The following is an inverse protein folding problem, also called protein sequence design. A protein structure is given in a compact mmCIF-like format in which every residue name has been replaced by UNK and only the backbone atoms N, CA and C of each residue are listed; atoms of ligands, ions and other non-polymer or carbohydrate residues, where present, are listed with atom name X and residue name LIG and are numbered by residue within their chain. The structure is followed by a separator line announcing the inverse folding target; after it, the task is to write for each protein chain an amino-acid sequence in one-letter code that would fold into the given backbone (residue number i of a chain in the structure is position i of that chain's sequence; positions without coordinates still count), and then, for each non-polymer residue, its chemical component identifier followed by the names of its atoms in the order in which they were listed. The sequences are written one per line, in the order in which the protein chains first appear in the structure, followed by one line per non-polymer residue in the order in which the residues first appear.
data_IF_702293302155
#
_entry.id   IF_702293302155
#
_cell.length_a   1.000
_cell.length_b   1.000
_cell.length_c   1.000
_cell.angle_alpha   90.00
_cell.angle_beta   90.00
_cell.angle_gamma   90.00
#
_symmetry.space_group_name_H-M   'P 1'
#
loop_
_entity.id
_entity.type
_entity.pdbx_description
1 polymer ?
#
# COMPACT_ATOMS: atom_id res chain seq x y z
N UNK A 1 16.29 -18.79 1.79
CA UNK A 1 15.77 -17.72 1.77
C UNK A 1 14.22 -18.05 1.47
N UNK A 2 13.02 -17.87 2.30
CA UNK A 2 11.87 -17.83 1.56
C UNK A 2 11.36 -17.44 0.44
N UNK A 3 10.76 -17.25 -0.41
CA UNK A 3 10.06 -16.69 -1.32
C UNK A 3 9.37 -15.62 -0.60
N UNK A 4 9.08 -14.21 -1.68
CA UNK A 4 8.46 -13.58 -1.47
C UNK A 4 6.77 -14.17 -1.30
N UNK A 5 6.27 -14.98 -2.11
CA UNK A 5 5.04 -15.71 -2.54
C UNK A 5 4.72 -16.52 -1.27
N UNK A 6 5.53 -17.10 -0.85
CA UNK A 6 6.19 -18.48 0.43
C UNK A 6 5.56 -17.84 1.95
N UNK A 7 6.33 -16.20 2.03
CA UNK A 7 6.07 -15.49 3.26
C UNK A 7 4.67 -14.66 3.15
N UNK A 8 4.24 -14.37 1.84
CA UNK A 8 2.98 -13.46 2.33
C UNK A 8 1.86 -14.80 2.27
N UNK A 9 1.96 -16.12 1.37
CA UNK A 9 1.03 -17.09 2.18
C UNK A 9 0.55 -17.40 3.19
N UNK A 10 2.22 -17.39 4.13
CA UNK A 10 2.13 -17.62 5.56
C UNK A 10 1.49 -16.85 6.15
N UNK A 11 1.18 -15.32 6.02
CA UNK A 11 1.00 -14.37 6.88
C UNK A 11 -0.60 -14.25 6.47
N UNK A 12 -1.16 -14.46 5.32
CA UNK A 12 -2.01 -14.71 4.67
C UNK A 12 -3.15 -16.02 6.17
N UNK A 13 -2.23 -17.12 5.75
CA UNK A 13 -2.88 -18.23 6.63
C UNK A 13 -3.04 -17.62 8.15
N UNK A 14 -2.12 -17.25 8.65
CA UNK A 14 -1.93 -16.71 9.86
C UNK A 14 -2.99 -15.77 10.41
N UNK A 15 -3.12 -14.64 9.37
CA UNK A 15 -4.08 -13.93 9.44
C UNK A 15 -5.59 -14.33 9.48
N UNK A 16 -6.10 -15.42 8.87
CA UNK A 16 -7.23 -16.41 8.68
C UNK A 16 -7.77 -16.72 10.34
N UNK A 17 -6.46 -17.34 11.00
CA UNK A 17 -6.35 -18.36 12.04
C UNK A 17 -6.48 -16.65 13.16
N UNK A 18 -6.46 -15.44 12.73
CA UNK A 18 -6.34 -14.83 14.06
C UNK A 18 -4.70 -15.10 15.32
N UNK A 19 -3.79 -15.02 14.35
CA UNK A 19 -2.40 -15.81 15.16
C UNK A 19 -1.93 -14.43 15.20
N UNK A 20 -1.30 -13.54 16.40
CA UNK A 20 -0.81 -12.72 16.18
C UNK A 20 0.55 -12.13 14.98
N UNK A 21 0.41 -10.56 14.03
CA UNK A 21 1.53 -10.61 13.50
C UNK A 21 3.01 -10.37 14.13
N UNK A 22 3.83 -11.42 14.07
CA UNK A 22 5.14 -11.37 15.01
C UNK A 22 6.60 -11.12 13.91
N UNK A 23 7.55 -10.70 14.12
CA UNK A 23 8.79 -10.24 13.97
C UNK A 23 8.65 -9.68 12.42
N UNK A 24 7.52 -9.02 12.34
CA UNK A 24 7.62 -8.04 10.83
C UNK A 24 8.87 -7.53 10.31
N UNK A 25 9.53 -6.18 11.22
CA UNK A 25 10.47 -5.54 10.94
C UNK A 25 11.14 -6.01 10.87
N UNK A 26 11.88 -7.68 11.19
CA UNK A 26 12.53 -8.32 10.27
C UNK A 26 12.42 -8.79 8.87
N UNK A 27 11.14 -8.71 8.50
CA UNK A 27 11.18 -9.00 7.19
C UNK A 27 11.72 -7.56 6.15
N UNK A 28 11.47 -6.53 6.44
CA UNK A 28 12.11 -5.51 5.89
C UNK A 28 13.41 -6.08 5.58
N UNK A 29 14.31 -6.94 5.72
CA UNK A 29 15.24 -6.89 5.22
C UNK A 29 15.58 -7.95 3.63
N UNK A 30 14.53 -8.32 3.77
CA UNK A 30 14.13 -9.44 2.34
C UNK A 30 14.53 -8.47 1.11
N UNK A 31 15.35 -8.48 0.58
CA UNK A 31 15.54 -7.75 -0.91
C UNK A 31 14.39 -8.00 -2.26
N UNK A 32 13.75 -9.84 -1.64
CA UNK A 32 12.91 -10.57 -2.63
C UNK A 32 11.68 -9.29 -2.64
N UNK A 33 11.09 -8.84 -1.40
CA UNK A 33 9.82 -8.06 -1.21
C UNK A 33 10.57 -6.99 -1.82
N UNK A 34 11.59 -6.16 -1.85
CA UNK A 34 11.58 -4.86 -2.45
C UNK A 34 11.59 -5.13 -4.06
N UNK A 35 11.93 -6.42 -4.80
CA UNK A 35 12.04 -6.66 -6.06
C UNK A 35 10.60 -7.05 -6.63
N UNK A 36 9.57 -7.37 -5.10
CA UNK A 36 8.60 -7.60 -6.16
C UNK A 36 7.51 -6.64 -6.15
N UNK A 37 8.13 -5.42 -5.15
CA UNK A 37 7.27 -4.32 -5.18
C UNK A 37 7.40 -3.34 -5.95
N UNK A 38 8.86 -3.29 -6.42
CA UNK A 38 9.74 -2.57 -7.69
C UNK A 38 8.69 -2.98 -8.65
N UNK A 39 8.31 -4.41 -9.00
CA UNK A 39 7.72 -4.86 -10.38
C UNK A 39 6.18 -4.12 -10.38
N UNK A 40 5.62 -3.96 -9.34
CA UNK A 40 4.23 -3.52 -9.37
C UNK A 40 4.38 -2.29 -9.63
N UNK A 41 5.38 -1.49 -8.80
CA UNK A 41 5.28 0.35 -8.98
C UNK A 41 5.45 0.74 -10.31
N UNK A 42 6.45 -0.32 -10.61
CA UNK A 42 6.88 0.32 -12.65
C UNK A 42 6.13 0.33 -13.21
N UNK A 43 4.51 -0.48 -13.35
CA UNK A 43 3.84 -0.28 -14.34
C UNK A 43 2.64 0.52 -13.66
N UNK A 44 2.85 1.42 -12.52
CA UNK A 44 2.10 2.81 -12.14
C UNK A 44 2.75 3.62 -12.90
N UNK A 45 0.89 4.55 -13.63
CA UNK A 45 1.25 5.51 -14.62
C UNK A 45 2.01 6.42 -13.42
N UNK A 46 2.15 6.79 -12.27
CA UNK A 46 2.94 7.31 -10.87
C UNK A 46 4.59 7.04 -11.52
N UNK A 47 4.84 6.49 -11.56
CA UNK A 47 6.20 5.62 -11.42
C UNK A 47 7.16 6.28 -11.95
N UNK A 48 7.23 7.25 -13.23
CA UNK A 48 7.92 8.32 -13.27
C UNK A 48 7.72 9.86 -12.32
N UNK A 49 6.54 9.56 -11.69
CA UNK A 49 6.81 10.79 -11.01
C UNK A 49 7.48 11.33 -9.56
N UNK A 50 7.79 12.47 -9.43
CA UNK A 50 9.39 12.98 -8.90
C UNK A 50 8.56 13.26 -7.29
N UNK A 51 9.55 12.86 -6.78
CA UNK A 51 9.28 13.88 -5.04
C UNK A 51 9.63 15.09 -4.73
N UNK A 52 10.42 15.37 -3.75
CA UNK A 52 11.44 16.61 -3.39
C UNK A 52 12.83 16.01 -4.22
N UNK A 53 13.15 14.80 -4.71
CA UNK A 53 14.45 14.37 -5.16
C UNK A 53 14.10 14.24 -6.42
N UNK A 54 15.31 14.28 -7.44
CA UNK A 54 15.03 13.84 -8.69
C UNK A 54 14.62 12.44 -9.04
N UNK A 55 15.00 11.05 -7.87
CA UNK A 55 14.56 10.28 -8.34
C UNK A 55 13.12 9.64 -9.12
N UNK A 56 13.48 8.61 -9.63
CA UNK A 56 12.57 8.10 -10.49
C UNK A 56 12.32 6.62 -10.43
N UNK A 57 11.50 5.66 -11.04
CA UNK A 57 11.92 4.01 -11.36
C UNK A 57 12.85 3.32 -11.67
N UNK A 58 13.48 4.23 -12.77
CA UNK A 58 14.60 4.11 -13.63
C UNK A 58 15.73 4.78 -12.90
N UNK A 59 15.77 5.28 -11.62
CA UNK A 59 17.09 5.28 -10.75
C UNK A 59 16.97 4.42 -9.87
N UNK A 60 16.20 3.15 -9.47
CA UNK A 60 16.52 2.16 -8.33
C UNK A 60 17.52 1.22 -9.55
N UNK A 61 18.21 0.71 -8.27
CA UNK A 61 19.18 -0.54 -8.49
C UNK A 61 19.31 -1.35 -7.22
N UNK A 62 19.96 -2.67 -7.30
CA UNK A 62 20.07 -3.23 -6.17
C UNK A 62 20.88 -3.05 -4.68
N UNK A 63 21.96 -1.98 -5.79
CA UNK A 63 22.50 -1.39 -4.21
C UNK A 63 21.70 -0.39 -3.36
N UNK A 64 20.61 0.51 -4.08
CA UNK A 64 19.87 0.92 -3.55
C UNK A 64 18.77 0.38 -2.50
N UNK A 65 18.53 -0.54 -2.81
CA UNK A 65 17.58 -1.14 -1.94
C UNK A 65 18.58 -2.33 -0.57
N UNK A 66 19.65 -2.15 -0.89
CA UNK A 66 20.81 -2.61 -0.12
C UNK A 66 21.08 -2.09 0.96
N UNK A 67 21.03 -0.57 0.48
CA UNK A 67 21.40 0.63 1.08
C UNK A 67 20.16 0.62 2.00
N UNK A 68 18.94 0.73 1.75
CA UNK A 68 17.76 0.95 2.16
C UNK A 68 17.92 0.02 3.11
N UNK A 69 17.83 -1.02 3.45
CA UNK A 69 18.20 -2.65 4.29
C UNK A 69 18.56 -2.49 4.81
N UNK A 70 20.33 -1.43 4.72
CA UNK A 70 21.02 -1.22 5.87
C UNK A 70 21.13 -0.45 6.98
N UNK A 71 20.39 0.88 6.03
CA UNK A 71 19.70 2.05 7.09
C UNK A 71 18.26 1.45 8.42
N UNK A 72 17.70 0.82 7.19
CA UNK A 72 16.16 -0.17 8.19
C UNK A 72 17.34 -1.46 9.54
N UNK A 73 18.27 -2.06 9.23
CA UNK A 73 19.00 -2.52 10.29
C UNK A 73 19.45 -2.11 11.66
N UNK A 74 19.95 -0.87 11.20
CA UNK A 74 20.56 -0.10 12.48
C UNK A 74 18.98 0.74 13.26
N UNK A 75 18.01 0.81 11.92
CA UNK A 75 17.11 1.33 13.02
C UNK A 75 16.95 3.24 12.85
N UNK A 76 17.67 3.07 11.82
CA UNK A 76 17.93 4.92 10.87
C UNK A 76 17.36 5.52 10.32
N UNK A 77 16.65 4.94 9.60
CA UNK A 77 15.75 4.78 8.20
C UNK A 77 14.93 6.30 8.57
N UNK A 78 15.33 7.28 7.81
CA UNK A 78 14.06 8.79 8.27
C UNK A 78 13.52 8.65 6.66
N UNK A 79 12.43 9.11 6.70
CA UNK A 79 11.00 9.60 5.65
C UNK A 79 11.20 10.49 5.27
N UNK A 80 11.52 10.78 3.99
CA UNK A 80 11.98 12.00 3.54
C UNK A 80 10.13 13.19 3.50
N UNK A 81 10.57 14.50 3.44
CA UNK A 81 9.65 15.43 3.17
C UNK A 81 8.65 14.83 1.88
N UNK A 82 7.41 14.33 2.03
CA UNK A 82 6.56 14.46 0.79
C UNK A 82 6.71 16.08 -0.07
N UNK A 83 6.56 16.29 -1.42
CA UNK A 83 6.57 17.22 -2.18
C UNK A 83 5.13 17.38 -1.85
N UNK A 84 4.20 18.42 -1.75
CA UNK A 84 2.88 18.99 -1.72
C UNK A 84 2.61 19.74 -3.26
N UNK A 85 1.87 19.04 -3.92
CA UNK A 85 1.12 19.20 -4.77
C UNK A 85 -0.41 19.74 -4.80
N UNK A 86 -1.03 20.44 -5.53
CA UNK A 86 -2.44 20.63 -5.45
C UNK A 86 -3.27 20.21 -6.74
N UNK A 87 -4.27 19.49 -6.26
CA UNK A 87 -5.00 19.22 -7.41
C UNK A 87 -6.51 20.20 -7.56
N UNK A 88 -7.03 20.52 -8.82
CA UNK A 88 -8.36 20.74 -8.35
C UNK A 88 -9.56 19.98 -8.49
N UNK A 89 -10.02 20.33 -7.23
CA UNK A 89 -11.63 19.28 -7.52
C UNK A 89 -12.45 19.82 -8.43
N UNK A 90 -13.84 19.19 -8.97
CA UNK A 90 -14.72 19.62 -9.42
C UNK A 90 -15.81 20.89 -8.84
N UNK A 91 -15.67 20.99 -8.04
CA UNK A 91 -16.12 22.37 -7.04
C UNK A 91 -15.22 23.03 -6.97
N UNK A 92 -14.16 23.49 -8.14
CA UNK A 92 -13.15 24.58 -7.54
C UNK A 92 -12.27 24.47 -6.74
N UNK A 93 -12.00 23.76 -5.15
CA UNK A 93 -11.67 23.93 -4.11
C UNK A 93 -10.07 23.04 -4.30
N UNK A 94 -9.32 23.01 -3.84
CA UNK A 94 -7.70 22.65 -3.86
C UNK A 94 -7.97 21.42 -3.28
N UNK A 95 -7.20 20.25 -3.39
CA UNK A 95 -7.02 19.13 -2.49
C UNK A 95 -5.72 18.98 -2.46
N UNK A 96 -5.24 18.97 -1.44
CA UNK A 96 -3.12 18.66 -1.25
C UNK A 96 -3.57 17.33 -1.55
N UNK A 97 -1.97 16.99 -2.32
CA UNK A 97 -1.19 15.77 -2.70
C UNK A 97 0.24 15.81 -2.12
N UNK A 98 0.23 14.93 -1.29
CA UNK A 98 1.73 14.68 -1.13
C UNK A 98 2.26 13.51 -2.01
N UNK A 99 3.60 13.68 -2.82
CA UNK A 99 4.20 12.52 -3.78
C UNK A 99 5.44 12.72 -2.60
N UNK A 100 5.82 11.41 -1.88
CA UNK A 100 6.91 11.02 -1.62
C UNK A 100 7.85 10.15 -2.53
N UNK A 101 9.40 10.54 -1.97
CA UNK A 101 9.97 9.90 -2.85
C UNK A 101 10.50 8.79 -3.00
N UNK A 102 11.00 8.18 -4.43
CA UNK A 102 10.83 7.10 -4.70
C UNK A 102 11.28 5.73 -4.11
N UNK A 103 11.99 5.97 -3.38
CA UNK A 103 13.10 5.02 -1.97
C UNK A 103 11.71 4.70 -1.12
N UNK A 104 11.19 5.89 -0.81
CA UNK A 104 10.06 5.53 0.16
C UNK A 104 8.81 5.06 -0.18
N UNK A 105 8.68 5.19 -1.41
CA UNK A 105 7.20 4.81 -2.14
C UNK A 105 8.02 3.22 -1.92
N UNK A 106 8.82 2.82 -2.77
CA UNK A 106 9.32 1.84 -2.58
C UNK A 106 9.75 0.33 -1.34
N UNK A 107 9.55 1.44 -0.21
CA UNK A 107 9.74 0.53 1.16
C UNK A 107 8.21 0.53 1.51
N UNK A 108 7.77 1.85 1.23
CA UNK A 108 5.83 1.96 1.39
C UNK A 108 5.28 0.67 0.77
N UNK A 109 5.47 0.33 -0.38
CA UNK A 109 4.89 -0.88 -0.97
C UNK A 109 5.55 -2.04 -0.42
N UNK A 110 6.85 -2.49 0.04
CA UNK A 110 7.02 -3.61 0.80
C UNK A 110 5.81 -3.56 2.33
N UNK A 111 5.75 -2.65 2.95
CA UNK A 111 5.05 -2.64 4.30
C UNK A 111 3.60 -2.77 3.32
N UNK A 112 2.87 -2.48 2.54
CA UNK A 112 1.76 -2.31 2.48
C UNK A 112 1.29 -3.99 1.91
N UNK A 113 2.06 -4.53 1.10
CA UNK A 113 2.19 -6.04 0.93
C UNK A 113 2.69 -6.95 1.98
N UNK A 114 3.38 -7.05 2.93
CA UNK A 114 3.44 -7.97 4.45
C UNK A 114 2.08 -7.14 4.69
N UNK A 115 1.46 -6.01 5.06
CA UNK A 115 0.37 -5.45 6.12
C UNK A 115 -1.40 -6.12 5.23
N UNK A 116 -1.14 -6.30 4.25
CA UNK A 116 -2.40 -6.47 3.08
C UNK A 116 -2.32 -7.60 3.10
N UNK A 117 -1.42 -8.57 2.80
CA UNK A 117 -1.02 -10.14 3.46
C UNK A 117 -1.80 -10.93 4.33
N UNK A 118 -1.79 -10.01 5.63
CA UNK A 118 -2.51 -10.37 7.31
C UNK A 118 -3.50 -10.25 6.92
N UNK A 119 -4.14 -8.56 7.16
CA UNK A 119 -5.14 -7.88 7.00
C UNK A 119 -6.25 -8.26 6.22
N UNK A 120 -6.03 -8.05 5.09
CA UNK A 120 -7.28 -8.02 4.00
C UNK A 120 -8.07 -9.23 4.05
N UNK A 121 -7.30 -10.71 4.60
CA UNK A 121 -8.36 -11.90 4.93
C UNK A 121 -9.65 -11.57 6.04
N UNK A 122 -8.97 -9.98 7.30
CA UNK A 122 -9.68 -10.21 8.22
C UNK A 122 -10.60 -9.05 8.01
N UNK A 123 -10.76 -8.12 7.09
CA UNK A 123 -11.79 -6.91 6.78
C UNK A 123 -12.85 -7.82 6.58
N UNK A 124 -14.00 -7.20 6.63
CA UNK A 124 -15.52 -7.50 6.48
C UNK A 124 -15.51 -7.87 4.97
N UNK A 125 -16.43 -8.78 4.54
CA UNK A 125 -16.61 -8.66 3.32
C UNK A 125 -17.35 -7.16 2.19
N UNK A 126 -17.83 -5.91 3.19
CA UNK A 126 -18.70 -5.49 2.84
C UNK A 126 -17.67 -4.15 2.53
N UNK A 127 -16.59 -4.08 2.75
CA UNK A 127 -15.39 -3.70 2.56
C UNK A 127 -14.84 -3.61 1.10
N UNK A 128 -14.93 -2.33 0.17
CA UNK A 128 -14.86 -2.70 -0.83
C UNK A 128 -13.05 -1.58 -1.60
N UNK A 129 -12.95 -0.43 -0.34
CA UNK A 129 -11.75 0.02 -1.01
C UNK A 129 -10.50 -0.44 -0.65
N UNK A 130 -9.84 0.01 -1.60
CA UNK A 130 -8.37 -0.17 -1.63
C UNK A 130 -7.83 -1.54 -1.54
N UNK A 131 -8.68 -2.11 -2.07
CA UNK A 131 -9.09 -3.80 -2.05
C UNK A 131 -8.18 -4.52 -3.10
N UNK A 132 -7.84 -5.40 -3.73
CA UNK A 132 -7.28 -6.37 -4.61
C UNK A 132 -8.52 -7.24 -5.27
N UNK A 133 -9.12 -6.91 -6.10
CA UNK A 133 -10.38 -7.18 -6.89
C UNK A 133 -11.32 -6.88 -6.63
N UNK A 134 -11.44 -5.78 -5.81
CA UNK A 134 -12.51 -4.95 -5.08
C UNK A 134 -12.75 -2.97 -5.84
N UNK A 135 -13.54 -2.66 -5.75
CA UNK A 135 -13.69 -1.44 -6.10
C UNK A 135 -14.98 -0.61 -5.72
N UNK A 136 -15.21 0.81 -6.45
CA UNK A 136 -16.75 1.19 -6.58
C UNK A 136 -17.28 0.59 -7.04
N UNK A 137 -17.15 -0.47 -8.35
CA UNK A 137 -17.73 -1.16 -8.96
C UNK A 137 -18.94 -2.36 -8.30
N UNK A 138 -17.82 -2.99 -7.71
CA UNK A 138 -18.20 -4.20 -6.84
C UNK A 138 -19.29 -4.17 -5.40
N UNK A 139 -18.54 -2.38 -5.46
CA UNK A 139 -19.49 -1.90 -3.85
C UNK A 139 -20.99 -1.72 -4.58
N UNK A 140 -20.85 -0.75 -6.01
CA UNK A 140 -22.74 -0.95 -6.20
C UNK A 140 -22.99 -2.28 -6.75
N UNK A 141 -22.58 -3.41 -7.32
CA UNK A 141 -23.16 -4.53 -7.64
C UNK A 141 -23.77 -5.11 -6.40
N UNK A 142 -22.55 -5.22 -4.85
CA UNK A 142 -23.63 -5.42 -4.04
C UNK A 142 -24.40 -4.62 -3.94
N UNK A 143 -24.86 -3.63 -3.52
CA UNK A 143 -25.66 -2.62 -3.18
C UNK A 143 -27.07 -2.85 -4.06
N UNK A 144 -26.70 -3.37 -5.27
CA UNK A 144 -27.54 -3.78 -6.53
C UNK A 144 -28.49 -4.84 -6.14
N UNK A 145 -27.62 -5.64 -5.47
CA UNK A 145 -27.81 -7.09 -5.55
C UNK A 145 -28.44 -7.38 -3.86
N UNK A 146 -28.71 -6.57 -2.71
CA UNK A 146 -28.46 -7.37 -1.59
C UNK A 146 -29.40 -5.94 -0.70
N UNK A 147 -29.59 -4.93 -1.35
CA UNK A 147 -30.33 -3.60 -0.40
C UNK A 147 -31.82 -3.41 -0.96
N UNK A 148 -31.93 -4.61 -1.42
CA UNK A 148 -33.54 -4.52 -1.96
C UNK A 148 -34.52 -4.04 -0.75
N UNK A 149 -35.37 -3.47 -1.18
CA UNK A 149 -36.63 -2.75 0.07
C UNK A 149 -35.90 -2.49 1.34
N UNK A 150 -34.79 -1.84 1.09
CA UNK A 150 -33.86 -1.05 2.00
C UNK A 150 -34.88 0.75 2.29
N UNK A 151 -35.26 1.43 3.28
CA UNK A 151 -35.81 2.16 3.37
C UNK A 151 -35.32 3.45 3.81
N UNK A 152 -33.94 3.33 4.47
CA UNK A 152 -33.27 4.06 5.63
C UNK A 152 -31.86 3.55 4.91
N UNK A 153 -31.09 4.80 4.68
CA UNK A 153 -29.48 4.77 4.53
C UNK A 153 -28.76 5.35 5.42
N UNK A 154 -27.90 4.95 6.02
CA UNK A 154 -27.23 6.07 6.88
C UNK A 154 -26.03 6.29 6.71
N UNK A 155 -24.90 7.46 6.75
CA UNK A 155 -23.91 7.95 5.30
C UNK A 155 -23.54 8.33 7.21
N UNK A 156 -22.27 7.65 6.85
CA UNK A 156 -21.21 8.29 7.90
C UNK A 156 -19.80 8.51 7.46
N UNK A 157 -19.55 9.63 7.82
CA UNK A 157 -17.75 10.16 7.43
C UNK A 157 -16.81 10.76 8.16
N UNK A 158 -15.80 10.03 8.68
CA UNK A 158 -14.60 11.01 9.76
C UNK A 158 -14.95 11.95 9.14
N UNK A 159 -14.82 13.06 10.33
CA UNK A 159 -14.71 14.85 9.78
C UNK A 159 -12.85 14.97 9.82
N UNK A 160 -12.36 15.72 9.49
CA UNK A 160 -11.05 16.14 9.39
C UNK A 160 -10.94 16.95 10.32
#
# INVERSE_FOLDING_TARGET
MQTTETYLGLLRERGKKGLPLQRVYRQLFNPHLYLTAYGKLYRNAGAMTRGITSETVDAMSTEKIKAIITVLRTEQYQWKPAKRVYILKRNGKKRPLGMPVWSDKLLAEVIRMILTAYYDCQFSDHSHGFREERGCHTALQEIYSTWKGCTWIIEGDISD
#
